data_IF_209774327496
#
_entry.id   IF_209774327496
#
_cell.length_a   1.000
_cell.length_b   1.000
_cell.length_c   1.000
_cell.angle_alpha   90.00
_cell.angle_beta   90.00
_cell.angle_gamma   90.00
#
_symmetry.space_group_name_H-M   'P 1'
#
loop_
_entity.id
_entity.type
_entity.pdbx_description
1 polymer ?
#
# COMPACT_ATOMS: atom_id res chain seq x y z
N UNK A 1 16.79 -16.91 -3.41
CA UNK A 1 16.48 -17.81 -3.98
C UNK A 1 14.94 -17.89 -3.77
N UNK A 2 15.17 -17.83 -5.55
CA UNK A 2 13.61 -17.99 -5.68
C UNK A 2 12.98 -19.31 -6.41
N UNK A 3 12.37 -19.81 -5.56
CA UNK A 3 11.78 -21.49 -5.61
C UNK A 3 9.98 -21.38 -6.44
N UNK A 4 9.74 -22.35 -7.21
CA UNK A 4 8.15 -22.38 -7.62
C UNK A 4 8.05 -23.98 -7.38
N UNK A 5 7.22 -24.49 -6.69
CA UNK A 5 6.51 -26.13 -6.66
C UNK A 5 8.54 -26.50 -6.26
N UNK A 6 8.59 -26.01 -5.61
CA UNK A 6 9.79 -26.80 -4.62
C UNK A 6 10.99 -26.99 -5.31
N UNK A 7 11.19 -25.96 -6.58
CA UNK A 7 12.52 -26.18 -7.31
C UNK A 7 12.93 -24.63 -7.66
N UNK A 8 14.03 -24.60 -7.96
CA UNK A 8 14.69 -23.51 -7.83
C UNK A 8 14.20 -22.75 -9.55
N UNK A 9 13.28 -21.79 -9.31
CA UNK A 9 13.00 -20.72 -10.99
C UNK A 9 14.24 -20.87 -11.20
N UNK A 10 13.65 -20.85 -12.79
CA UNK A 10 14.68 -20.84 -13.87
C UNK A 10 13.71 -19.81 -15.03
N UNK A 11 14.07 -18.54 -15.60
CA UNK A 11 13.43 -17.92 -16.36
C UNK A 11 13.79 -18.76 -17.67
N UNK A 12 12.60 -18.94 -18.16
CA UNK A 12 12.04 -19.54 -19.44
C UNK A 12 11.87 -18.41 -20.52
N UNK A 13 12.49 -18.49 -21.48
CA UNK A 13 12.39 -17.15 -22.74
C UNK A 13 10.79 -17.41 -23.33
N UNK A 14 9.70 -18.14 -22.84
CA UNK A 14 8.27 -18.33 -22.83
C UNK A 14 7.37 -17.59 -21.86
N UNK A 15 8.22 -16.78 -20.60
CA UNK A 15 7.45 -15.77 -19.64
C UNK A 15 7.57 -14.90 -20.31
N UNK A 16 7.03 -14.23 -20.53
CA UNK A 16 7.18 -13.06 -21.22
C UNK A 16 6.33 -12.08 -20.22
N UNK A 17 7.31 -10.88 -18.65
CA UNK A 17 6.59 -10.51 -18.07
C UNK A 17 6.62 -8.79 -18.23
N UNK A 18 7.11 -8.84 -19.30
CA UNK A 18 7.49 -7.21 -19.60
C UNK A 18 8.71 -6.71 -18.78
N UNK A 19 9.46 -5.41 -18.81
CA UNK A 19 10.77 -5.32 -18.37
C UNK A 19 10.56 -4.92 -16.73
N UNK A 20 9.39 -4.38 -16.52
CA UNK A 20 9.23 -4.08 -14.65
C UNK A 20 9.11 -5.57 -14.13
N UNK A 21 8.31 -6.48 -14.98
CA UNK A 21 8.61 -7.78 -14.22
C UNK A 21 9.53 -8.25 -14.49
N UNK A 22 10.55 -8.23 -15.52
CA UNK A 22 11.96 -8.69 -15.31
C UNK A 22 12.82 -7.71 -14.25
N UNK A 23 12.36 -6.83 -14.10
CA UNK A 23 13.41 -6.23 -13.00
C UNK A 23 12.65 -6.84 -11.82
N UNK A 24 11.76 -7.10 -11.32
CA UNK A 24 10.96 -7.72 -9.99
C UNK A 24 11.87 -8.91 -10.06
N UNK A 25 11.57 -9.95 -10.86
CA UNK A 25 12.39 -11.65 -10.81
C UNK A 25 13.81 -10.84 -10.84
N UNK A 26 14.20 -10.25 -11.36
CA UNK A 26 15.88 -10.26 -11.21
C UNK A 26 16.11 -9.89 -9.30
N UNK A 27 15.25 -8.92 -8.89
CA UNK A 27 15.39 -8.31 -7.84
C UNK A 27 14.98 -9.82 -6.65
N UNK A 28 13.59 -10.64 -7.03
CA UNK A 28 14.06 -11.73 -5.95
C UNK A 28 15.07 -12.80 -6.16
N UNK A 29 15.69 -12.55 -7.06
CA UNK A 29 16.49 -13.41 -7.83
C UNK A 29 18.05 -12.97 -6.41
N UNK A 30 18.09 -11.84 -7.01
CA UNK A 30 19.58 -11.48 -6.17
C UNK A 30 19.64 -10.94 -5.10
N UNK A 31 18.58 -10.62 -4.36
CA UNK A 31 18.14 -10.83 -2.56
C UNK A 31 18.69 -12.10 -1.64
N UNK A 32 19.03 -11.66 -0.59
CA UNK A 32 19.31 -13.08 0.22
C UNK A 32 18.21 -13.83 0.37
N UNK A 33 17.07 -13.09 0.75
CA UNK A 33 16.30 -13.84 0.84
C UNK A 33 15.06 -14.54 0.20
N UNK A 34 14.64 -15.77 0.68
CA UNK A 34 14.03 -16.96 -0.18
C UNK A 34 12.45 -16.62 -0.52
N UNK A 35 12.26 -16.50 -1.55
CA UNK A 35 10.84 -15.92 -2.15
C UNK A 35 9.95 -17.49 -2.81
N UNK A 36 9.48 -18.26 -2.24
CA UNK A 36 9.06 -19.45 -2.63
C UNK A 36 7.40 -19.55 -3.21
N UNK A 37 7.03 -20.17 -3.90
CA UNK A 37 5.89 -19.63 -4.46
C UNK A 37 5.17 -21.25 -4.86
N UNK A 38 3.84 -22.13 -4.64
CA UNK A 38 3.82 -23.36 -4.77
C UNK A 38 3.17 -23.52 -6.23
N UNK A 39 2.82 -22.42 -6.87
CA UNK A 39 2.97 -22.80 -8.28
C UNK A 39 3.30 -21.84 -9.47
N UNK A 40 3.91 -21.76 -10.80
CA UNK A 40 4.11 -20.37 -11.28
C UNK A 40 2.75 -20.18 -11.26
N UNK A 41 1.78 -20.11 -11.19
CA UNK A 41 0.39 -19.05 -11.64
C UNK A 41 0.60 -18.23 -10.10
N UNK A 42 0.91 -18.78 -8.96
CA UNK A 42 1.12 -17.90 -7.72
C UNK A 42 1.84 -16.71 -8.11
N UNK A 43 3.33 -17.05 -8.47
CA UNK A 43 4.60 -16.28 -8.72
C UNK A 43 4.18 -15.01 -9.61
N UNK A 44 3.83 -15.62 -10.97
CA UNK A 44 2.81 -14.59 -11.92
C UNK A 44 1.64 -13.42 -11.40
N UNK A 45 0.69 -14.02 -10.59
CA UNK A 45 -0.27 -13.32 -10.03
C UNK A 45 0.71 -12.12 -9.21
N UNK A 46 1.33 -12.52 -8.09
CA UNK A 46 2.25 -11.31 -7.13
C UNK A 46 2.94 -10.56 -8.36
N UNK A 47 3.79 -10.91 -9.24
CA UNK A 47 4.88 -10.35 -10.43
C UNK A 47 3.30 -9.29 -11.02
N UNK A 48 2.42 -9.64 -11.56
CA UNK A 48 1.34 -8.80 -11.62
C UNK A 48 0.54 -7.85 -10.39
N UNK A 49 0.54 -8.41 -9.44
CA UNK A 49 0.33 -7.25 -8.75
C UNK A 49 1.01 -6.22 -8.01
N UNK A 50 2.57 -6.76 -8.43
CA UNK A 50 3.45 -5.39 -7.86
C UNK A 50 3.53 -4.62 -9.14
N UNK A 51 3.10 -5.16 -10.39
CA UNK A 51 3.15 -4.24 -11.58
C UNK A 51 1.97 -2.74 -10.99
N UNK A 52 1.03 -3.69 -11.08
CA UNK A 52 -0.32 -2.91 -10.86
C UNK A 52 -0.45 -1.92 -9.56
N UNK A 53 0.36 -2.20 -8.65
CA UNK A 53 0.79 -1.70 -7.78
C UNK A 53 1.82 -0.56 -8.28
N UNK A 54 2.17 -0.55 -9.14
CA UNK A 54 3.05 0.80 -9.69
C UNK A 54 2.58 1.70 -10.49
N UNK A 55 1.71 1.17 -11.16
CA UNK A 55 0.55 1.91 -11.79
C UNK A 55 -0.07 2.67 -11.33
N UNK A 56 -0.41 1.66 -10.25
CA UNK A 56 -1.59 2.81 -9.37
C UNK A 56 -0.85 3.49 -9.06
N UNK A 57 0.42 3.72 -7.93
CA UNK A 57 0.78 5.05 -7.58
C UNK A 57 1.38 5.72 -9.00
N UNK A 58 1.18 5.30 -9.82
CA UNK A 58 1.59 6.39 -10.93
C UNK A 58 0.35 7.35 -11.58
N UNK A 59 -0.66 6.33 -11.40
CA UNK A 59 -2.04 6.96 -11.67
C UNK A 59 -2.54 7.89 -10.58
N UNK A 60 -2.17 7.99 -9.35
CA UNK A 60 -2.38 8.59 -8.26
C UNK A 60 -1.74 9.84 -8.39
N UNK A 61 -0.48 9.65 -8.86
CA UNK A 61 0.57 10.87 -8.94
C UNK A 61 -0.47 11.95 -9.90
N UNK A 62 -0.79 11.25 -10.76
CA UNK A 62 -1.42 11.94 -11.97
C UNK A 62 -2.78 12.68 -12.06
N UNK A 63 -3.73 11.76 -10.49
CA UNK A 63 -4.93 12.23 -10.35
C UNK A 63 -5.21 13.77 -10.17
N UNK A 64 -4.58 13.92 -9.75
CA UNK A 64 -4.70 15.48 -8.74
C UNK A 64 -5.24 15.45 -6.95
N UNK A 65 -4.98 13.90 -6.95
CA UNK A 65 -5.24 14.15 -5.38
C UNK A 65 -4.24 14.73 -4.67
N UNK A 66 -4.79 15.60 -3.79
CA UNK A 66 -4.00 16.33 -2.51
C UNK A 66 -3.71 15.58 -0.81
N UNK A 67 -2.36 15.81 -0.80
CA UNK A 67 -2.22 15.10 0.52
C UNK A 67 -2.53 16.31 1.55
N UNK A 68 -3.50 16.08 2.65
CA UNK A 68 -4.09 16.19 3.65
C UNK A 68 -4.11 15.70 5.29
N UNK A 69 -4.13 15.85 6.03
CA UNK A 69 -4.00 15.68 7.54
C UNK A 69 -5.78 15.09 7.86
N UNK A 70 -5.90 14.64 8.72
CA UNK A 70 -7.82 13.74 8.95
C UNK A 70 -8.62 14.84 9.10
N UNK A 71 -8.25 15.98 9.71
CA UNK A 71 -9.23 17.01 10.02
C UNK A 71 -9.58 18.01 8.82
N UNK A 72 -8.24 17.62 7.81
CA UNK A 72 -8.77 18.50 6.47
C UNK A 72 -9.10 17.70 5.63
N UNK A 73 -9.18 16.11 5.59
CA UNK A 73 -9.32 15.27 4.54
C UNK A 73 -11.12 15.71 4.02
N UNK A 74 -10.89 15.62 2.88
CA UNK A 74 -11.82 15.99 1.91
C UNK A 74 -12.01 14.46 0.82
N UNK A 75 -13.58 13.71 0.57
CA UNK A 75 -13.24 12.76 -0.49
C UNK A 75 -14.74 13.16 -1.66
N UNK A 76 -15.29 12.37 -2.37
CA UNK A 76 -16.28 12.20 -3.02
C UNK A 76 -17.56 12.13 -2.40
N UNK A 77 -18.63 13.06 -2.32
CA UNK A 77 -19.60 12.68 -1.55
C UNK A 77 -20.62 11.86 -2.24
N UNK A 78 -20.36 11.36 -3.57
CA UNK A 78 -21.31 10.55 -4.45
C UNK A 78 -21.05 8.86 -4.07
N UNK A 79 -19.66 8.46 -3.54
CA UNK A 79 -19.24 7.16 -2.72
C UNK A 79 -18.55 7.31 -1.56
N UNK A 80 -18.64 8.05 -0.70
CA UNK A 80 -18.24 8.59 0.38
C UNK A 80 -18.61 9.19 1.27
N UNK A 81 -19.20 8.94 2.59
CA UNK A 81 -19.11 9.42 3.65
C UNK A 81 -18.04 9.69 4.08
N UNK A 82 -17.94 10.99 4.32
CA UNK A 82 -16.80 11.71 5.57
C UNK A 82 -16.97 11.31 7.07
N UNK A 83 -16.50 10.79 7.93
CA UNK A 83 -16.49 10.70 9.38
C UNK A 83 -15.83 11.42 9.79
N UNK A 84 -16.23 11.59 11.25
CA UNK A 84 -15.48 12.80 12.06
C UNK A 84 -14.65 12.45 12.56
N UNK A 85 -13.41 11.35 11.91
CA UNK A 85 -12.24 11.06 12.11
C UNK A 85 -11.13 11.13 11.15
N UNK A 86 -12.11 11.49 9.77
CA UNK A 86 -11.01 11.85 8.14
C UNK A 86 -11.22 10.82 7.80
N UNK A 87 -11.93 10.00 8.46
CA UNK A 87 -12.30 8.14 7.55
C UNK A 87 -13.23 8.25 6.79
N UNK A 88 -13.13 7.60 5.52
CA UNK A 88 -14.01 7.51 3.99
C UNK A 88 -14.73 6.18 4.15
N UNK A 89 -15.78 6.33 4.75
CA UNK A 89 -16.96 5.23 4.91
C UNK A 89 -17.70 5.09 3.27
N UNK A 90 -17.52 3.56 3.02
CA UNK A 90 -18.26 3.91 1.39
C UNK A 90 -20.06 4.00 1.85
N UNK A 91 -20.93 4.69 0.68
CA UNK A 91 -22.06 4.24 0.97
C UNK A 91 -22.83 3.46 0.82
N UNK A 92 -23.36 2.87 1.33
CA UNK A 92 -24.19 1.94 1.05
C UNK A 92 -25.26 2.04 -0.07
N UNK A 93 -24.97 1.00 -1.07
CA UNK A 93 -25.62 0.18 -2.74
C UNK A 93 -24.32 0.90 -3.43
N UNK A 94 -23.22 1.50 -3.13
CA UNK A 94 -22.19 1.35 -4.52
C UNK A 94 -21.40 0.63 -4.55
N UNK A 95 -20.88 0.28 -5.48
CA UNK A 95 -19.86 -1.24 -5.85
C UNK A 95 -18.40 -0.49 -5.56
N UNK A 96 -18.14 -1.16 -4.67
CA UNK A 96 -16.46 -0.81 -4.12
C UNK A 96 -15.31 -0.93 -5.04
N UNK A 97 -15.30 -1.28 -6.86
CA UNK A 97 -15.38 -1.38 -7.63
C UNK A 97 -14.88 0.30 -8.03
N UNK A 98 -16.17 0.76 -8.35
CA UNK A 98 -16.47 2.30 -8.53
C UNK A 98 -15.88 3.35 -7.79
N UNK A 99 -16.08 2.84 -6.75
CA UNK A 99 -15.69 4.12 -5.34
C UNK A 99 -14.31 3.96 -5.38
N UNK A 100 -13.37 2.94 -5.19
CA UNK A 100 -11.99 2.96 -5.52
C UNK A 100 -11.30 3.81 -6.86
N UNK A 101 -12.60 3.27 -7.66
CA UNK A 101 -11.87 3.97 -9.48
C UNK A 101 -11.92 5.59 -9.00
N UNK A 102 -13.21 5.92 -8.90
CA UNK A 102 -13.57 7.32 -8.62
C UNK A 102 -12.36 8.10 -7.88
N UNK A 103 -11.48 7.70 -7.14
CA UNK A 103 -10.55 8.10 -6.45
C UNK A 103 -9.39 8.89 -7.69
N UNK A 104 -8.96 7.77 -8.52
CA UNK A 104 -7.91 7.65 -10.01
C UNK A 104 -8.87 8.84 -10.88
N UNK A 105 -10.10 8.51 -10.90
CA UNK A 105 -10.30 9.36 -11.98
C UNK A 105 -10.68 10.95 -11.56
N UNK A 106 -11.37 11.47 -10.70
CA UNK A 106 -11.93 12.28 -9.94
C UNK A 106 -10.91 13.15 -8.28
N UNK A 107 -9.83 12.19 -8.62
CA UNK A 107 -8.55 12.96 -7.72
C UNK A 107 -8.67 14.48 -7.15
N UNK A 108 -9.05 14.97 -7.94
CA UNK A 108 -9.44 16.31 -7.38
C UNK A 108 -10.56 16.64 -6.37
N UNK A 109 -11.25 15.84 -6.33
CA UNK A 109 -12.58 15.89 -5.25
C UNK A 109 -12.28 14.90 -3.65
N UNK A 110 -10.49 14.59 -3.62
CA UNK A 110 -9.97 13.87 -2.94
C UNK A 110 -8.43 14.47 -1.84
N UNK A 111 -9.06 14.52 -0.98
CA UNK A 111 -7.68 14.56 -0.08
C UNK A 111 -7.39 13.64 1.42
N UNK A 112 -6.20 13.22 1.19
CA UNK A 112 -6.27 12.46 2.45
C UNK A 112 -4.54 11.99 3.04
N UNK A 113 -3.91 11.57 3.66
CA UNK A 113 -2.49 11.23 4.31
C UNK A 113 -1.99 9.86 3.71
N UNK A 114 -1.33 9.57 3.75
CA UNK A 114 0.00 9.12 2.97
C UNK A 114 -0.35 7.42 3.32
N UNK A 115 -1.01 7.20 4.65
CA UNK A 115 -1.01 5.41 4.96
C UNK A 115 -2.30 5.23 4.51
N UNK A 116 -3.41 5.83 4.13
CA UNK A 116 -4.70 5.95 3.52
C UNK A 116 -4.03 5.60 1.93
N UNK A 117 -3.69 6.68 1.70
CA UNK A 117 -3.20 6.00 0.28
C UNK A 117 -2.41 5.20 0.31
N UNK A 118 -1.47 5.35 0.79
CA UNK A 118 -1.29 3.39 0.86
C UNK A 118 -1.94 2.04 0.30
N UNK A 119 -3.08 2.43 1.31
CA UNK A 119 -4.05 1.45 1.32
C UNK A 119 -5.36 1.47 0.14
N UNK A 120 -5.21 2.47 -0.71
CA UNK A 120 -5.99 3.04 -1.53
C UNK A 120 -5.65 2.40 -2.79
N UNK A 121 -4.10 2.24 -3.08
CA UNK A 121 -3.11 2.03 -3.97
C UNK A 121 -3.27 0.35 -4.08
N UNK A 122 -3.32 -0.27 -2.87
CA UNK A 122 -3.37 -1.62 -2.44
C UNK A 122 -4.74 -2.36 -3.33
N UNK A 123 -5.78 -1.74 -2.84
CA UNK A 123 -6.87 -1.66 -3.34
C UNK A 123 -7.35 -1.46 -4.93
N UNK A 124 -6.94 -0.61 -5.45
CA UNK A 124 -6.32 -0.26 -6.57
C UNK A 124 -5.64 -1.41 -7.47
N UNK A 125 -4.71 -1.40 -6.79
CA UNK A 125 -3.52 -2.46 -7.60
C UNK A 125 -4.41 -4.13 -7.55
N UNK A 126 -5.25 -4.43 -6.39
CA UNK A 126 -5.74 -5.43 -6.43
C UNK A 126 -7.30 -5.52 -7.44
N UNK A 127 -7.83 -4.47 -7.10
CA UNK A 127 -9.31 -4.38 -8.27
C UNK A 127 -8.61 -4.80 -10.06
N UNK A 128 -7.40 -4.08 -10.25
CA UNK A 128 -6.87 -4.27 -11.13
C UNK A 128 -6.45 -6.06 -11.55
N UNK A 129 -6.07 -6.21 -10.55
CA UNK A 129 -5.66 -7.53 -10.75
C UNK A 129 -6.84 -8.78 -10.60
N UNK A 130 -7.59 -8.48 -9.99
CA UNK A 130 -8.96 -9.76 -10.08
C UNK A 130 -10.36 -8.98 -10.64
N UNK A 131 -10.00 -8.13 -11.23
CA UNK A 131 -11.31 -7.50 -11.68
C UNK A 131 -12.39 -6.86 -11.18
N UNK A 132 -13.30 -5.99 -11.23
CA UNK A 132 -14.54 -5.91 -10.68
C UNK A 132 -15.45 -6.59 -9.93
N UNK A 133 -15.90 -7.55 -10.45
CA UNK A 133 -16.90 -8.88 -10.19
C UNK A 133 -16.13 -9.26 -8.72
N UNK A 134 -15.14 -9.71 -9.14
CA UNK A 134 -14.23 -10.23 -8.11
C UNK A 134 -13.94 -9.41 -6.93
N UNK A 135 -13.37 -8.28 -7.19
CA UNK A 135 -13.00 -7.52 -6.00
C UNK A 135 -14.56 -6.83 -5.48
N UNK A 136 -15.54 -6.60 -5.67
CA UNK A 136 -17.07 -6.24 -5.15
C UNK A 136 -17.75 -7.34 -4.68
N UNK A 137 -17.35 -8.83 -4.63
CA UNK A 137 -17.70 -9.59 -4.21
C UNK A 137 -16.80 -9.65 -2.76
N UNK A 138 -15.20 -9.52 -2.72
CA UNK A 138 -14.52 -9.59 -1.52
C UNK A 138 -13.96 -8.37 -0.60
N UNK A 139 -14.96 -7.02 -1.39
CA UNK A 139 -14.33 -6.11 -0.28
C UNK A 139 -15.77 -5.26 -0.23
N UNK A 140 -17.15 -5.22 -0.31
CA UNK A 140 -18.18 -4.85 -0.15
C UNK A 140 -18.48 -3.46 0.79
N UNK A 141 -17.89 -3.80 1.94
CA UNK A 141 -18.20 -2.24 2.70
C UNK A 141 -16.80 -2.31 3.04
N UNK A 142 -16.04 -1.17 2.22
CA UNK A 142 -14.81 -0.51 2.74
C UNK A 142 -14.66 1.02 3.74
N UNK A 143 -14.14 0.89 4.17
CA UNK A 143 -13.76 1.86 5.08
C UNK A 143 -12.32 1.90 4.95
N UNK A 144 -12.17 3.42 4.31
CA UNK A 144 -10.72 3.93 4.12
C UNK A 144 -10.43 4.75 5.21
N UNK A 145 -9.05 4.34 6.17
CA UNK A 145 -8.81 5.26 7.26
C UNK A 145 -7.37 5.07 8.17
N UNK A 146 -6.56 5.52 7.54
CA UNK A 146 -4.80 5.12 7.99
C UNK A 146 -4.37 3.72 7.09
N UNK A 147 -4.03 2.71 8.02
CA UNK A 147 -3.43 1.25 7.75
C UNK A 147 -5.12 0.17 8.16
N UNK A 148 -6.10 0.68 8.16
CA UNK A 148 -7.16 -0.01 7.89
C UNK A 148 -7.90 -0.49 7.04
N UNK A 149 -7.63 -1.85 6.98
CA UNK A 149 -8.03 -2.91 5.50
C UNK A 149 -9.24 -4.01 5.79
N UNK A 150 -10.02 -4.01 4.83
CA UNK A 150 -10.69 -5.45 4.92
C UNK A 150 -9.46 -6.54 5.19
N UNK A 151 -9.52 -7.34 5.96
CA UNK A 151 -9.01 -8.63 6.55
C UNK A 151 -8.55 -9.57 5.47
N UNK A 152 -9.35 -9.43 4.00
CA UNK A 152 -9.15 -10.40 2.82
C UNK A 152 -8.06 -9.69 2.05
N UNK A 153 -7.59 -8.48 2.21
CA UNK A 153 -6.87 -7.80 1.90
C UNK A 153 -5.49 -8.19 2.31
N UNK A 154 -5.31 -8.95 3.20
CA UNK A 154 -3.98 -9.43 3.93
C UNK A 154 -2.75 -9.03 3.85
N UNK A 155 -3.01 -7.51 4.49
CA UNK A 155 -1.43 -7.07 4.42
C UNK A 155 -0.73 -7.43 5.40
N UNK A 156 0.74 -7.70 5.21
CA UNK A 156 1.61 -8.13 6.19
C UNK A 156 3.03 -7.49 6.03
N UNK A 157 3.05 -7.23 7.75
CA UNK A 157 4.35 -5.90 7.61
C UNK A 157 5.34 -6.65 8.69
N UNK A 158 6.62 -6.41 7.51
CA UNK A 158 7.79 -7.19 8.40
C UNK A 158 9.33 -6.49 8.18
N UNK A 159 9.99 -6.86 8.85
CA UNK A 159 11.28 -6.21 8.90
C UNK A 159 12.26 -6.70 7.95
N UNK A 160 12.68 -5.90 7.06
CA UNK A 160 13.94 -6.56 6.08
C UNK A 160 15.26 -5.33 5.32
N UNK A 161 16.40 -6.00 5.08
CA UNK A 161 17.38 -5.12 4.57
C UNK A 161 17.18 -4.85 3.29
N UNK A 162 16.02 -5.72 2.13
CA UNK A 162 15.35 -5.44 1.25
C UNK A 162 14.26 -4.96 0.70
N UNK A 163 13.95 -4.69 -0.24
CA UNK A 163 12.58 -4.18 -0.50
C UNK A 163 12.66 -4.75 -2.31
N UNK A 164 11.37 -5.14 -2.46
CA UNK A 164 10.92 -5.66 -3.89
C UNK A 164 10.13 -4.15 -4.41
N UNK A 165 10.11 -3.69 -5.87
CA UNK A 165 9.54 -2.77 -6.41
C UNK A 165 7.93 -3.67 -6.39
N UNK A 166 6.95 -2.60 -5.83
CA UNK A 166 5.56 -2.81 -5.37
C UNK A 166 5.07 -2.84 -3.94
N UNK A 167 6.61 -3.09 -3.64
CA UNK A 167 6.44 -3.34 -1.31
C UNK A 167 6.15 -1.79 -1.72
N UNK A 168 5.35 -1.72 -0.25
CA UNK A 168 5.59 -0.25 0.54
C UNK A 168 6.54 -0.22 1.77
N UNK A 169 7.27 0.69 1.46
CA UNK A 169 8.17 1.25 2.45
C UNK A 169 7.91 2.15 2.80
N UNK A 170 9.11 2.56 4.35
CA UNK A 170 8.62 3.57 4.89
C UNK A 170 10.10 4.88 5.67
N UNK A 171 10.22 5.73 4.98
CA UNK A 171 11.18 6.64 5.77
C UNK A 171 10.88 8.06 6.93
N UNK A 172 11.91 7.07 7.81
CA UNK A 172 12.00 8.06 9.07
C UNK A 172 12.34 9.74 8.82
N UNK A 173 11.66 10.33 9.51
CA UNK A 173 12.15 11.95 9.46
C UNK A 173 12.01 12.11 10.99
N UNK A 174 13.11 11.97 11.51
CA UNK A 174 12.80 11.86 13.09
C UNK A 174 13.38 12.56 14.00
N UNK A 175 13.22 14.08 13.40
CA UNK A 175 13.58 15.25 13.77
C UNK A 175 12.66 16.26 13.09
N UNK A 176 11.87 16.00 12.50
CA UNK A 176 10.48 16.77 11.83
C UNK A 176 9.60 17.96 13.11
N UNK A 177 9.50 18.97 12.22
CA UNK A 177 8.73 19.69 12.88
C UNK A 177 7.36 19.88 14.03
N UNK A 178 7.39 20.88 14.40
CA UNK A 178 5.75 20.56 14.97
C UNK A 178 4.40 21.12 13.70
N UNK A 179 4.75 21.90 12.87
CA UNK A 179 4.53 22.82 12.03
C UNK A 179 4.29 22.09 11.10
N UNK A 180 5.26 21.16 10.77
CA UNK A 180 5.15 20.32 9.97
C UNK A 180 4.95 18.45 10.20
N UNK A 181 4.13 18.38 11.44
CA UNK A 181 3.52 17.24 11.59
C UNK A 181 3.63 15.66 11.09
N UNK A 182 2.57 16.27 9.32
CA UNK A 182 2.08 15.30 8.89
C UNK A 182 3.74 14.63 8.10
N UNK A 183 4.71 15.40 8.09
CA UNK A 183 6.02 15.09 7.41
C UNK A 183 7.11 14.76 8.88
N UNK A 184 6.43 13.84 9.58
CA UNK A 184 7.00 12.59 10.42
C UNK A 184 8.12 11.71 9.93
N UNK A 185 7.45 10.97 8.75
CA UNK A 185 8.18 9.83 7.97
C UNK A 185 7.43 10.50 6.33
N UNK A 186 7.62 9.14 5.71
CA UNK A 186 6.81 8.75 4.64
C UNK A 186 6.45 7.55 4.28
N UNK A 187 5.38 7.00 4.13
CA UNK A 187 4.98 5.88 3.84
C UNK A 187 5.06 5.85 1.79
N UNK A 188 6.06 4.76 1.30
CA UNK A 188 6.38 5.14 0.03
C UNK A 188 6.07 3.53 -0.67
N UNK A 189 5.67 3.50 -2.11
CA UNK A 189 5.50 2.15 -2.82
C UNK A 189 6.95 2.83 -4.01
N UNK A 190 7.68 1.80 -3.69
CA UNK A 190 9.16 1.12 -4.12
C UNK A 190 8.92 0.66 -5.83
N UNK A 191 9.65 1.46 -6.76
CA UNK A 191 9.42 1.22 -8.22
C UNK A 191 10.36 0.78 -8.94
N UNK A 192 10.26 0.24 -9.70
CA UNK A 192 11.43 -0.42 -11.25
C UNK A 192 12.09 1.46 -11.13
N UNK A 193 13.08 1.16 -11.44
CA UNK A 193 14.72 1.98 -11.83
C UNK A 193 14.59 2.82 -10.81
N UNK A 194 14.87 2.27 -9.32
CA UNK A 194 15.21 2.69 -7.94
C UNK A 194 14.46 4.34 -7.71
N UNK A 195 13.04 4.06 -8.07
CA UNK A 195 12.27 5.19 -7.52
C UNK A 195 11.01 5.09 -6.65
N UNK A 196 10.64 5.92 -5.61
CA UNK A 196 9.55 5.91 -5.15
C UNK A 196 8.48 7.21 -5.11
N UNK A 197 7.07 6.62 -5.27
CA UNK A 197 6.06 7.22 -5.27
C UNK A 197 5.72 7.53 -3.18
N UNK A 198 5.99 9.11 -3.00
CA UNK A 198 5.21 9.10 -1.84
C UNK A 198 4.01 10.19 -1.76
N UNK A 199 2.68 10.00 -0.95
CA UNK A 199 1.95 10.94 -1.18
C UNK A 199 1.78 11.77 -0.73
N UNK A 200 2.11 13.69 -1.51
CA UNK A 200 2.42 14.63 -0.97
C UNK A 200 3.82 14.97 -1.81
N UNK A 201 4.68 13.91 -1.43
CA UNK A 201 6.13 13.68 -2.37
C UNK A 201 6.01 13.95 -3.57
N UNK A 202 5.14 13.20 -4.07
CA UNK A 202 5.21 12.07 -6.27
C UNK A 202 6.19 11.64 -6.10
N UNK A 203 6.66 11.20 -7.05
CA UNK A 203 7.74 10.31 -7.84
C UNK A 203 9.18 10.88 -8.07
N UNK A 204 10.11 10.07 -7.35
CA UNK A 204 11.67 10.44 -6.61
C UNK A 204 11.98 9.29 -6.64
N UNK A 205 13.65 9.52 -6.21
CA UNK A 205 15.01 9.07 -5.79
C UNK A 205 14.50 8.53 -4.31
N UNK A 206 15.25 7.82 -3.57
CA UNK A 206 15.51 7.66 -2.05
C UNK A 206 16.16 9.25 -1.86
N UNK A 207 17.08 9.57 -2.19
CA UNK A 207 17.99 11.12 -2.62
C UNK A 207 17.05 11.88 -1.96
N UNK A 208 16.17 12.20 -3.16
CA UNK A 208 15.24 13.41 -3.33
C UNK A 208 13.90 13.24 -2.26
N UNK A 209 13.69 11.81 -1.77
CA UNK A 209 12.71 11.63 -0.70
C UNK A 209 13.56 12.24 0.57
N UNK A 210 14.72 11.83 0.85
CA UNK A 210 15.12 12.52 2.00
C UNK A 210 15.48 13.47 2.16
N UNK A 211 15.96 13.82 1.38
CA UNK A 211 16.28 15.68 0.93
C UNK A 211 14.50 16.55 1.31
N UNK A 212 14.01 16.04 0.78
CA UNK A 212 12.37 16.79 1.02
C UNK A 212 12.15 16.48 2.31
N UNK A 213 11.89 15.57 3.26
CA UNK A 213 11.66 15.46 4.48
C UNK A 213 12.73 16.30 5.45
N UNK A 214 14.24 16.24 5.07
CA UNK A 214 15.05 17.14 5.74
C UNK A 214 14.65 17.93 5.77
N UNK A 215 14.12 18.64 4.97
CA UNK A 215 13.59 20.06 4.87
C UNK A 215 12.42 20.83 5.69
N UNK A 216 11.81 19.28 6.48
CA UNK A 216 10.53 19.78 6.76
C UNK A 216 11.16 19.59 8.62
N UNK A 217 12.46 19.43 8.84
CA UNK A 217 12.90 19.49 10.00
C UNK A 217 12.85 20.40 10.70
N UNK A 218 12.84 20.54 12.33
CA UNK A 218 13.50 21.66 13.19
C UNK A 218 14.16 22.63 12.53
N UNK A 219 14.52 23.53 13.34
CA UNK A 219 15.93 24.73 12.35
C UNK A 219 16.89 23.75 13.44
N UNK A 220 18.29 23.65 12.49
CA UNK A 220 19.58 23.56 13.14
C UNK A 220 19.39 21.64 13.37
N UNK A 221 18.49 21.17 13.15
CA UNK A 221 18.84 19.74 13.12
C UNK A 221 19.72 18.85 12.13
N UNK A 222 20.53 18.42 12.42
CA UNK A 222 21.72 17.52 12.06
C UNK A 222 21.93 15.87 11.94
N UNK A 223 20.26 15.44 12.66
CA UNK A 223 19.64 14.18 12.10
C UNK A 223 19.02 13.73 10.70
N UNK A 224 19.29 13.54 9.78
CA UNK A 224 18.72 13.05 8.67
C UNK A 224 17.72 12.24 8.52
N UNK A 225 16.41 12.60 7.82
CA UNK A 225 15.84 11.18 7.37
C UNK A 225 16.03 9.82 7.21
N UNK A 226 15.73 9.41 6.82
CA UNK A 226 16.30 7.83 6.18
C UNK A 226 15.42 6.47 6.06
N UNK A 227 15.47 6.12 5.29
CA UNK A 227 14.66 4.66 4.75
C UNK A 227 14.99 3.59 5.85
N UNK A 228 13.77 3.41 6.40
CA UNK A 228 13.30 2.35 7.56
C UNK A 228 13.45 0.60 7.05
N UNK A 229 13.82 -0.21 7.80
CA UNK A 229 13.81 -1.90 7.64
C UNK A 229 12.33 -2.48 7.60
N UNK A 230 11.02 -1.36 7.56
CA UNK A 230 10.22 -1.82 7.79
C UNK A 230 9.29 -1.65 6.04
N UNK A 231 8.89 -2.86 5.71
CA UNK A 231 8.37 -3.42 4.34
C UNK A 231 7.17 -3.87 4.52
N UNK A 232 5.65 -3.27 3.71
CA UNK A 232 4.35 -3.72 3.72
C UNK A 232 4.24 -4.83 2.43
N UNK A 233 3.12 -5.38 2.53
CA UNK A 233 2.86 -6.17 0.99
C UNK A 233 1.84 -6.77 1.30
N UNK A 234 1.46 -7.82 0.33
CA UNK A 234 0.42 -8.72 0.47
C UNK A 234 1.07 -10.00 1.33
N UNK A 235 0.30 -10.82 2.55
CA UNK A 235 0.80 -12.07 2.71
C UNK A 235 0.92 -13.16 1.61
N UNK A 236 1.43 -14.25 1.33
CA UNK A 236 1.74 -14.99 0.87
C UNK A 236 0.14 -15.68 0.76
N UNK A 237 -0.65 -16.04 1.84
CA UNK A 237 -1.87 -16.70 2.05
C UNK A 237 -2.87 -15.49 1.12
N UNK A 238 -2.95 -14.34 0.51
CA UNK A 238 -3.91 -13.47 0.51
C UNK A 238 -3.40 -14.02 -1.33
N UNK A 239 -1.82 -14.10 -1.30
CA UNK A 239 -1.36 -13.88 -2.63
C UNK A 239 -2.12 -15.87 -3.46
N UNK A 240 -2.34 -17.07 -2.54
CA UNK A 240 -2.42 -17.81 -3.10
C UNK A 240 -4.24 -18.25 -3.01
N UNK A 241 -4.95 -16.97 -2.31
CA UNK A 241 -6.30 -16.56 -2.48
C UNK A 241 -6.80 -15.94 -3.26
N UNK A 242 -6.33 -15.18 -3.98
CA UNK A 242 -6.98 -14.35 -4.80
C UNK A 242 -6.40 -15.26 -6.12
N UNK A 243 -5.23 -15.78 -6.40
CA UNK A 243 -4.67 -16.77 -7.31
C UNK A 243 -5.58 -17.77 -8.08
N UNK A 244 -6.42 -18.45 -6.75
CA UNK A 244 -7.66 -19.54 -7.60
C UNK A 244 -8.51 -19.55 -6.99
N UNK A 245 -8.93 -18.24 -6.63
CA UNK A 245 -10.63 -17.51 -6.67
C UNK A 245 -11.27 -18.53 -6.28
N UNK A 246 -11.20 -19.18 -5.03
CA UNK A 246 -12.06 -19.88 -4.81
C UNK A 246 -13.32 -19.18 -4.53
N UNK A 247 -14.13 -20.02 -5.31
CA UNK A 247 -15.72 -19.96 -5.87
C UNK A 247 -16.52 -19.96 -4.66
N UNK A 248 -16.55 -20.92 -3.55
CA UNK A 248 -17.28 -20.81 -1.87
C UNK A 248 -17.10 -19.63 -1.07
N UNK A 249 -16.76 -18.49 -1.55
CA UNK A 249 -16.39 -17.54 -0.77
C UNK A 249 -17.82 -16.90 0.49
N UNK A 250 -17.33 -17.01 1.31
CA UNK A 250 -18.39 -16.80 2.40
C UNK A 250 -18.00 -15.27 2.44
N UNK A 251 -19.15 -14.26 2.47
CA UNK A 251 -19.17 -13.00 2.86
C UNK A 251 -18.92 -12.55 4.39
N UNK A 252 -19.23 -13.86 4.86
CA UNK A 252 -19.08 -13.96 6.94
C UNK A 252 -17.52 -13.25 7.05
N UNK A 253 -17.90 -11.91 7.66
CA UNK A 253 -16.06 -11.38 7.83
C UNK A 253 -16.66 -11.18 9.41
N UNK A 254 -15.26 -11.38 9.80
CA UNK A 254 -14.79 -10.49 11.11
C UNK A 254 -14.56 -8.79 11.00
N UNK A 255 -15.48 -7.95 10.84
CA UNK A 255 -14.54 -6.66 10.49
C UNK A 255 -13.96 -6.21 11.46
N UNK A 256 -12.28 -6.08 11.02
CA UNK A 256 -11.55 -5.50 11.91
C UNK A 256 -11.63 -4.39 12.60
N UNK A 257 -11.05 -4.23 14.22
CA UNK A 257 -11.67 -3.34 14.72
C UNK A 257 -10.57 -2.09 14.37
N UNK A 258 -11.56 -0.73 14.11
CA UNK A 258 -10.61 0.17 13.69
C UNK A 258 -10.15 0.98 14.95
N UNK A 259 -8.39 1.30 15.32
CA UNK A 259 -8.23 2.37 15.87
C UNK A 259 -7.61 3.62 14.94
N UNK A 260 -9.09 4.69 15.76
CA UNK A 260 -9.29 6.18 15.38
C UNK A 260 -8.02 6.91 15.78
N UNK A 261 -6.65 6.67 15.54
CA UNK A 261 -5.20 6.99 16.28
C UNK A 261 -5.66 8.53 16.16
N UNK A 262 -5.58 9.21 14.58
CA UNK A 262 -5.67 10.39 14.52
C UNK A 262 -3.96 10.65 14.45
N UNK A 263 -2.95 10.17 13.61
CA UNK A 263 -1.47 10.79 13.66
C UNK A 263 -1.30 10.10 11.80
N UNK A 264 -1.01 11.23 11.53
CA UNK A 264 -0.88 11.97 9.89
C UNK A 264 0.67 10.97 9.77
N UNK A 265 0.69 9.77 8.75
CA UNK A 265 2.01 9.11 8.23
C UNK A 265 2.55 8.71 9.00
N UNK A 266 2.10 7.21 9.74
CA UNK A 266 2.51 6.35 10.47
C UNK A 266 2.35 5.51 9.52
N UNK A 267 4.14 4.48 9.73
CA UNK A 267 3.85 3.30 9.40
C UNK A 267 3.10 2.26 9.79
N UNK A 268 3.02 1.60 8.65
CA UNK A 268 1.69 0.22 9.00
C UNK A 268 2.61 -0.58 10.17
N UNK A 269 3.88 -0.55 10.85
CA UNK A 269 4.50 -1.38 11.77
C UNK A 269 4.28 -0.15 12.90
N UNK A 270 3.82 0.99 12.52
CA UNK A 270 3.71 1.90 14.15
C UNK A 270 1.95 1.51 14.59
N UNK A 271 1.12 1.45 13.32
CA UNK A 271 -0.51 0.91 13.11
C UNK A 271 -0.49 -0.59 14.14
N UNK A 272 0.38 -1.38 13.48
CA UNK A 272 0.47 -2.97 14.38
C UNK A 272 0.38 -2.80 15.64
N UNK A 273 1.14 -1.74 16.11
CA UNK A 273 1.42 -1.68 17.81
C UNK A 273 0.22 -1.11 18.40
N UNK A 274 -0.74 0.28 17.96
CA UNK A 274 -2.09 0.49 18.19
C UNK A 274 -3.04 -0.68 18.47
N UNK A 275 -3.13 -1.53 17.28
CA UNK A 275 -3.63 -2.76 17.61
C UNK A 275 -3.40 -3.41 18.37
N UNK A 276 -2.28 -3.93 18.82
CA UNK A 276 -1.59 -4.39 20.17
C UNK A 276 -2.12 -4.33 21.15
N UNK A 277 -2.10 -2.82 21.63
CA UNK A 277 -2.31 -2.31 22.21
C UNK A 277 -3.57 -2.39 23.00
N UNK A 278 -4.73 -2.21 21.83
CA UNK A 278 -6.23 -2.33 22.17
C UNK A 278 -6.31 -3.98 22.77
N UNK A 279 -5.74 -4.83 21.64
CA UNK A 279 -5.93 -6.19 22.30
C UNK A 279 -5.34 -6.80 23.90
N UNK A 280 -4.74 -6.20 24.14
CA UNK A 280 -3.87 -6.25 25.62
C UNK A 280 -4.65 -5.50 26.56
N UNK A 281 -5.73 -4.72 26.07
CA UNK A 281 -6.50 -3.80 27.59
C UNK A 281 -7.87 -4.64 27.33
N UNK A 282 -7.97 -5.58 26.54
CA UNK A 282 -9.52 -6.18 27.21
C UNK A 282 -9.45 -7.73 27.98
#
# INVERSE_FOLDING_TARGET
MLQVSGGPFQMTESLNVGNKGEEILQKMQSVSASYAYPSIQTLMFDINFRKNMIESAIEMNESGVTFEGFTESTCNPAYWILTSAGGFMMKPYVLPSDAIQDIFENGSLYAFECATASVINFYHAMLNSIGASMFDTYFPNLYLYSWHTDSDLGLYTFYANHFLPGDVVYFNNPDFSQENSGYRGENAIAMTGGKFFGHGFGIGTAEELIEFLNEKRYPRSTRSAYLTRSVTRLSQESLEKFTYQRRDYKVQKISPFVVHHNKISISSSHYLRYLLKVNRGI
#
